data_IF_497574050948
#
_entry.id   IF_497574050948
#
_cell.length_a   1.000
_cell.length_b   1.000
_cell.length_c   1.000
_cell.angle_alpha   90.00
_cell.angle_beta   90.00
_cell.angle_gamma   90.00
#
_symmetry.space_group_name_H-M   'P 1'
#
loop_
_entity.id
_entity.type
_entity.pdbx_description
1 polymer ?
#
# COMPACT_ATOMS: atom_id res chain seq x y z
N UNK A 1 -12.14 7.20 2.19
CA UNK A 1 -10.40 6.10 2.56
C UNK A 1 -10.52 5.28 1.20
N UNK A 2 -11.38 4.17 0.63
CA UNK A 2 -10.95 3.59 -0.27
C UNK A 2 -10.06 3.92 -1.82
N UNK A 3 -10.86 5.26 -2.07
CA UNK A 3 -10.53 5.59 -3.31
C UNK A 3 -9.01 6.45 -3.30
N UNK A 4 -8.37 6.92 -1.51
CA UNK A 4 -7.17 7.59 -1.77
C UNK A 4 -5.98 6.13 -1.30
N UNK A 5 -6.17 5.03 -0.99
CA UNK A 5 -5.60 4.24 -0.63
C UNK A 5 -5.67 3.46 -2.62
N UNK A 6 -6.80 3.53 -3.42
CA UNK A 6 -6.67 3.01 -4.91
C UNK A 6 -5.48 3.86 -5.64
N UNK A 7 -5.39 5.16 -5.33
CA UNK A 7 -4.72 6.29 -5.92
C UNK A 7 -3.07 6.16 -5.73
N UNK A 8 -2.53 4.97 -6.45
CA UNK A 8 -1.38 4.54 -6.04
C UNK A 8 -0.15 5.42 -6.56
N UNK A 9 -0.63 6.36 -7.63
CA UNK A 9 0.37 7.01 -8.22
C UNK A 9 0.58 8.58 -7.41
N UNK A 10 -0.56 8.36 -5.98
CA UNK A 10 -0.23 9.34 -5.52
C UNK A 10 0.47 9.53 -4.28
N UNK A 11 0.94 8.34 -4.35
CA UNK A 11 1.69 7.92 -3.04
C UNK A 11 3.12 8.78 -2.91
N UNK A 12 3.66 8.55 -3.53
CA UNK A 12 5.17 9.41 -3.45
C UNK A 12 4.76 11.18 -2.63
N UNK A 13 3.58 11.54 -2.91
CA UNK A 13 2.98 12.83 -2.20
C UNK A 13 3.15 13.13 -1.02
N UNK A 14 2.51 11.93 -0.13
CA UNK A 14 2.74 11.67 1.17
C UNK A 14 2.93 10.73 2.16
N UNK A 15 3.14 9.12 1.46
CA UNK A 15 3.72 8.34 2.14
C UNK A 15 4.90 8.69 2.55
N UNK A 16 5.40 8.51 3.65
CA UNK A 16 6.88 8.47 4.08
C UNK A 16 7.97 7.32 3.11
N UNK A 17 9.23 7.96 2.68
CA UNK A 17 9.99 6.92 2.41
C UNK A 17 9.29 6.76 0.39
N UNK A 18 8.20 6.51 0.34
CA UNK A 18 7.09 6.47 -1.28
C UNK A 18 8.74 7.43 -2.06
N UNK A 19 9.15 7.58 -2.83
CA UNK A 19 10.08 8.30 -3.64
C UNK A 19 9.61 8.60 -5.13
N UNK A 20 8.78 6.92 -5.35
CA UNK A 20 8.30 6.97 -6.75
C UNK A 20 7.62 6.29 -6.54
N UNK A 21 6.05 5.93 -7.56
CA UNK A 21 5.16 5.49 -7.85
C UNK A 21 4.76 5.37 -9.14
N UNK A 22 4.70 4.07 -10.06
CA UNK A 22 4.81 4.11 -11.43
C UNK A 22 3.42 2.89 -12.09
N UNK A 23 2.48 3.28 -12.31
CA UNK A 23 1.42 2.52 -13.08
C UNK A 23 2.07 1.79 -14.51
N UNK A 24 1.89 0.67 -14.37
CA UNK A 24 2.55 -0.07 -15.69
C UNK A 24 1.40 -0.71 -16.47
N UNK A 25 0.23 -0.62 -15.70
CA UNK A 25 -0.89 -0.89 -16.81
C UNK A 25 -1.89 -0.83 -15.67
N UNK A 26 -3.23 -0.95 -16.60
CA UNK A 26 -4.95 -1.11 -15.58
C UNK A 26 -5.50 -1.67 -16.61
N UNK A 27 -6.15 -2.88 -16.03
CA UNK A 27 -6.65 -3.57 -16.66
C UNK A 27 -8.15 -4.33 -15.81
N UNK A 28 -9.34 -4.64 -16.70
CA UNK A 28 -10.18 -5.27 -15.85
C UNK A 28 -10.25 -6.53 -15.70
N UNK A 29 -10.12 -6.48 -14.18
CA UNK A 29 -10.29 -7.88 -13.39
C UNK A 29 -11.05 -9.03 -13.43
N UNK A 30 -11.71 -9.55 -12.31
CA UNK A 30 -12.90 -10.53 -11.81
C UNK A 30 -14.27 -9.39 -12.60
N UNK A 31 -15.49 -9.81 -12.38
CA UNK A 31 -16.54 -9.08 -12.70
C UNK A 31 -16.57 -7.85 -11.45
N UNK A 32 -16.65 -6.87 -11.69
CA UNK A 32 -16.81 -6.00 -10.66
C UNK A 32 -15.21 -5.26 -10.06
N UNK A 33 -14.03 -5.38 -10.12
CA UNK A 33 -13.16 -5.53 -9.76
C UNK A 33 -12.43 -5.05 -11.21
N UNK A 34 -11.03 -4.34 -10.73
CA UNK A 34 -9.66 -3.84 -11.46
C UNK A 34 -8.71 -4.47 -11.31
N UNK A 35 -7.29 -5.01 -12.07
CA UNK A 35 -6.12 -5.00 -12.36
C UNK A 35 -5.53 -3.95 -12.24
N UNK A 36 -4.63 -3.55 -11.22
CA UNK A 36 -3.47 -2.42 -11.68
C UNK A 36 -2.02 -3.47 -11.20
N UNK A 37 -1.48 -3.47 -12.51
CA UNK A 37 0.30 -3.45 -11.72
C UNK A 37 0.93 -2.32 -11.87
N UNK A 38 1.67 -2.28 -10.70
CA UNK A 38 2.59 -0.63 -10.47
C UNK A 38 3.38 -1.01 -9.48
N UNK A 39 4.71 -0.39 -9.99
CA UNK A 39 6.01 -0.08 -9.17
C UNK A 39 5.82 0.87 -8.22
N UNK A 40 6.67 0.41 -7.09
CA UNK A 40 6.76 1.76 -6.31
C UNK A 40 8.34 1.03 -5.88
N UNK A 41 9.02 2.64 -5.38
CA UNK A 41 10.56 2.80 -5.40
C UNK A 41 10.46 3.58 -3.54
N UNK A 42 10.50 2.70 -2.74
CA UNK A 42 10.66 3.20 -1.20
C UNK A 42 12.09 3.19 -1.16
N UNK A 43 12.26 4.25 -0.22
CA UNK A 43 13.94 4.62 -0.02
C UNK A 43 14.22 4.73 2.18
N UNK A 44 14.53 3.87 2.53
CA UNK A 44 14.11 4.29 4.63
C UNK A 44 15.66 3.60 4.31
N UNK A 45 16.32 4.92 5.01
CA UNK A 45 17.54 4.85 5.65
C UNK A 45 18.51 4.60 4.46
N UNK A 46 19.24 3.29 4.88
CA UNK A 46 20.40 2.71 3.43
C UNK A 46 19.61 2.45 2.68
N UNK A 47 18.27 1.65 2.93
CA UNK A 47 18.03 1.00 2.14
C UNK A 47 16.86 1.75 0.78
N UNK A 48 17.52 1.01 -0.50
CA UNK A 48 16.82 2.11 -1.28
C UNK A 48 16.50 0.79 -2.53
N UNK A 49 15.12 0.32 -2.46
CA UNK A 49 14.39 -0.75 -3.73
C UNK A 49 13.18 0.05 -4.56
N UNK A 50 13.37 -1.37 -5.41
CA UNK A 50 12.03 -0.65 -6.44
C UNK A 50 10.96 -2.12 -5.99
N UNK A 51 9.71 -2.14 -6.01
CA UNK A 51 9.45 -3.88 -5.99
C UNK A 51 7.78 -3.26 -6.80
N UNK A 52 7.46 -4.11 -8.05
CA UNK A 52 6.35 -4.22 -8.90
C UNK A 52 5.30 -5.07 -7.89
N UNK A 53 3.88 -4.76 -8.16
CA UNK A 53 2.79 -5.52 -7.34
C UNK A 53 1.81 -5.58 -8.35
N UNK A 54 0.74 -6.32 -8.44
CA UNK A 54 -0.44 -6.88 -8.63
C UNK A 54 -0.98 -5.98 -7.67
N UNK A 55 -2.27 -5.07 -7.91
CA UNK A 55 -3.27 -4.78 -7.05
C UNK A 55 -5.05 -4.63 -7.39
N UNK A 56 -5.62 -5.93 -6.89
CA UNK A 56 -6.89 -6.26 -7.44
C UNK A 56 -7.68 -5.03 -6.60
N UNK A 57 -8.26 -4.30 -7.38
CA UNK A 57 -9.17 -3.17 -6.50
C UNK A 57 -10.69 -3.20 -6.95
N UNK A 58 -11.48 -3.75 -5.84
CA UNK A 58 -12.73 -4.27 -5.99
C UNK A 58 -13.31 -2.70 -5.23
N UNK A 59 -14.25 -2.03 -5.86
CA UNK A 59 -14.39 -0.83 -5.18
C UNK A 59 -16.11 -0.61 -4.53
N UNK A 60 -17.10 -2.26 -4.94
CA UNK A 60 -17.79 -2.23 -4.34
C UNK A 60 -17.94 -2.79 -3.05
N UNK A 61 -17.14 -3.49 -3.05
CA UNK A 61 -16.75 -4.59 -1.98
C UNK A 61 -15.79 -3.72 -0.87
N UNK A 62 -15.26 -2.65 -1.35
CA UNK A 62 -14.21 -1.82 -0.42
C UNK A 62 -13.09 -2.23 0.20
N UNK A 63 -12.32 -3.23 -1.08
CA UNK A 63 -11.24 -3.97 -0.88
C UNK A 63 -10.38 -3.89 -1.88
N UNK A 64 -8.73 -3.78 -1.32
CA UNK A 64 -7.73 -3.87 -2.26
C UNK A 64 -7.18 -4.79 -1.78
N UNK A 65 -6.74 -5.99 -3.24
CA UNK A 65 -5.55 -7.33 -2.31
C UNK A 65 -4.21 -6.85 -3.67
N UNK A 66 -3.26 -6.96 -2.76
CA UNK A 66 -1.62 -6.66 -3.07
C UNK A 66 -1.00 -8.01 -3.44
N UNK A 67 -0.35 -8.35 -4.36
CA UNK A 67 0.80 -9.45 -4.69
C UNK A 67 1.91 -9.07 -5.27
N UNK A 68 3.01 -9.87 -4.71
CA UNK A 68 4.41 -9.17 -5.49
C UNK A 68 4.60 -9.96 -7.06
N UNK A 69 5.01 -8.71 -7.66
CA UNK A 69 5.53 -9.31 -8.93
C UNK A 69 6.63 -9.83 -8.86
N UNK A 70 7.77 -8.11 -8.36
CA UNK A 70 9.07 -8.50 -8.78
C UNK A 70 9.85 -7.68 -8.34
N UNK A 71 11.04 -7.60 -7.51
CA UNK A 71 12.34 -6.75 -6.71
C UNK A 71 13.04 -7.79 -5.53
N UNK A 72 13.13 -6.82 -4.42
CA UNK A 72 14.01 -7.52 -3.62
C UNK A 72 12.82 -8.32 -2.48
N UNK A 73 11.97 -8.62 -2.42
CA UNK A 73 10.96 -9.76 -1.93
C UNK A 73 11.35 -10.99 -2.88
N UNK A 74 11.02 -12.17 -1.50
CA UNK A 74 10.59 -13.70 -1.89
C UNK A 74 9.31 -13.55 -1.82
N UNK A 75 8.30 -13.21 -1.04
CA UNK A 75 6.50 -12.91 -1.47
C UNK A 75 6.83 -11.29 -0.74
N UNK A 76 5.27 -10.84 -1.06
CA UNK A 76 4.44 -10.01 -0.41
C UNK A 76 3.28 -9.91 -0.69
N UNK A 77 2.32 -9.56 -0.05
CA UNK A 77 0.80 -9.59 0.23
C UNK A 77 0.33 -8.92 0.94
N UNK A 78 -0.67 -8.19 0.58
CA UNK A 78 -1.30 -7.30 1.92
C UNK A 78 -2.92 -7.17 1.43
N UNK A 79 -3.45 -6.92 2.21
CA UNK A 79 -5.19 -6.04 1.97
C UNK A 79 -5.40 -5.08 2.89
N UNK A 80 -6.43 -4.62 2.13
CA UNK A 80 -7.02 -3.47 2.96
C UNK A 80 -8.59 -3.59 2.81
N UNK A 81 -9.32 -3.68 3.81
CA UNK A 81 -10.54 -3.51 4.13
C UNK A 81 -11.51 -2.20 4.70
N UNK A 82 -12.12 -1.58 4.01
CA UNK A 82 -12.68 -0.34 4.35
C UNK A 82 -14.33 -0.45 4.79
N UNK A 83 -14.83 -0.35 5.43
CA UNK A 83 -16.13 0.04 6.28
C UNK A 83 -16.46 1.35 7.08
N UNK A 84 -17.71 1.39 6.39
CA UNK A 84 -18.35 3.06 7.37
C UNK A 84 -18.64 2.67 8.29
N UNK A 85 -18.47 3.77 8.98
CA UNK A 85 -19.09 3.52 10.81
C UNK A 85 -20.59 4.43 10.42
N UNK A 86 -21.21 4.08 11.55
CA UNK A 86 -22.62 4.44 11.87
C UNK A 86 -22.30 5.90 12.10
N UNK A 87 -21.41 6.10 13.16
CA UNK A 87 -21.33 7.52 13.50
C UNK A 87 -20.68 8.71 12.42
N UNK A 88 -20.55 8.22 11.34
CA UNK A 88 -19.40 8.55 10.66
C UNK A 88 -18.18 8.43 10.96
N UNK A 89 -17.25 8.69 9.88
CA UNK A 89 -15.75 8.49 9.35
C UNK A 89 -16.09 6.49 8.76
N UNK A 90 -14.66 5.97 9.00
CA UNK A 90 -14.54 4.75 8.24
C UNK A 90 -13.52 4.35 8.80
N UNK A 91 -13.66 2.48 9.02
CA UNK A 91 -12.65 1.39 9.84
C UNK A 91 -12.13 1.12 8.77
N UNK A 92 -10.58 0.99 8.75
CA UNK A 92 -9.68 0.50 7.76
C UNK A 92 -9.06 -0.66 8.46
N UNK A 93 -9.16 -1.91 7.70
CA UNK A 93 -8.60 -3.39 8.43
C UNK A 93 -7.32 -3.43 7.08
N UNK A 94 -6.56 -3.49 8.03
CA UNK A 94 -5.12 -3.37 6.81
C UNK A 94 -4.64 -4.75 7.24
N UNK A 95 -3.58 -5.82 6.62
CA UNK A 95 -2.64 -6.37 6.71
C UNK A 95 -1.83 -6.30 6.03
N UNK A 96 -0.65 -6.86 6.46
CA UNK A 96 0.89 -7.32 5.36
C UNK A 96 1.54 -8.13 5.79
N UNK A 97 1.61 -9.14 4.81
CA UNK A 97 2.96 -9.56 4.92
C UNK A 97 4.08 -10.32 3.97
N UNK A 98 5.37 -10.17 4.30
CA UNK A 98 6.42 -10.22 3.03
C UNK A 98 7.72 -10.54 3.86
N UNK A 99 8.17 -11.26 2.63
CA UNK A 99 9.27 -11.90 3.57
C UNK A 99 10.64 -11.33 2.27
N UNK A 100 12.03 -10.90 2.89
CA UNK A 100 12.85 -10.73 1.83
C UNK A 100 13.61 -11.62 1.11
N UNK A 101 14.54 -11.29 0.73
CA UNK A 101 15.59 -12.51 -0.23
C UNK A 101 16.49 -12.53 0.37
N UNK A 102 16.66 -11.40 1.04
CA UNK A 102 18.15 -10.93 1.83
C UNK A 102 17.87 -11.16 3.05
N UNK A 103 18.27 -12.40 4.31
CA UNK A 103 18.04 -12.17 5.29
C UNK A 103 18.87 -11.00 6.42
N UNK A 104 20.04 -10.58 5.78
CA UNK A 104 20.07 -9.81 6.66
C UNK A 104 19.18 -7.81 6.51
N UNK A 105 18.78 -8.23 5.38
CA UNK A 105 17.87 -6.86 4.79
C UNK A 105 16.30 -7.40 5.44
N UNK A 106 15.89 -8.79 5.59
CA UNK A 106 14.48 -8.64 6.99
C UNK A 106 14.86 -8.80 8.16
N UNK A 107 16.05 -9.30 8.73
CA UNK A 107 16.76 -8.51 9.99
C UNK A 107 16.46 -7.14 10.73
N UNK A 108 16.68 -6.33 9.72
CA UNK A 108 16.85 -4.91 10.04
C UNK A 108 15.40 -4.46 9.89
N UNK A 109 14.69 -4.60 9.04
CA UNK A 109 14.00 -4.32 8.77
C UNK A 109 12.52 -4.53 9.84
N UNK A 110 12.89 -6.00 10.42
CA UNK A 110 11.73 -6.53 11.93
C UNK A 110 12.07 -5.94 13.11
N UNK A 111 13.24 -5.24 12.98
CA UNK A 111 12.95 -4.23 14.09
C UNK A 111 12.62 -2.59 14.17
N UNK A 112 12.32 -2.09 12.45
CA UNK A 112 11.56 -0.86 12.80
C UNK A 112 10.42 -1.45 12.33
N UNK A 113 9.94 -2.83 11.43
CA UNK A 113 8.13 -2.71 10.75
C UNK A 113 7.14 -2.43 11.56
N UNK A 114 7.11 -2.34 13.06
CA UNK A 114 5.89 -1.62 13.29
C UNK A 114 6.04 -0.31 13.71
N UNK A 115 7.12 0.72 13.53
CA UNK A 115 7.01 1.40 13.59
C UNK A 115 6.67 2.51 12.22
N UNK A 116 7.56 1.61 11.29
CA UNK A 116 7.67 1.70 9.82
C UNK A 116 5.72 2.04 9.43
N UNK A 117 5.46 0.74 9.63
CA UNK A 117 3.94 0.83 9.63
C UNK A 117 3.06 2.09 10.27
N UNK A 118 3.11 1.98 11.56
CA UNK A 118 2.47 2.94 12.02
C UNK A 118 2.68 4.56 11.45
N UNK A 119 3.82 4.86 10.81
CA UNK A 119 3.74 6.17 10.27
C UNK A 119 3.36 6.09 8.22
N UNK A 120 3.36 4.97 8.26
CA UNK A 120 2.37 4.61 6.88
C UNK A 120 0.78 4.80 7.19
N UNK A 121 0.10 3.90 7.92
CA UNK A 121 -1.29 4.50 8.38
C UNK A 121 -1.38 5.58 9.25
N UNK A 122 -0.50 6.40 9.90
CA UNK A 122 -0.84 8.13 9.64
C UNK A 122 -0.79 8.98 8.84
N UNK A 123 -0.32 8.46 7.96
CA UNK A 123 0.26 9.22 6.44
C UNK A 123 -0.89 9.45 5.55
N UNK A 124 -1.86 8.39 5.53
CA UNK A 124 -2.80 7.68 5.12
C UNK A 124 -4.20 9.16 6.05
N UNK A 125 -4.43 8.91 7.01
CA UNK A 125 -5.00 9.34 8.27
C UNK A 125 -4.75 10.82 7.69
N UNK A 126 -3.70 11.47 7.75
CA UNK A 126 -3.13 12.87 7.65
C UNK A 126 -3.45 13.45 6.60
N UNK A 127 -3.45 12.68 5.24
CA UNK A 127 -3.51 12.79 3.94
C UNK A 127 -5.52 12.63 3.46
N UNK A 128 -5.76 12.10 4.09
CA UNK A 128 -7.52 11.90 4.36
C UNK A 128 -8.09 13.35 5.04
N UNK A 129 -7.23 13.82 6.18
CA UNK A 129 -7.64 14.72 6.92
C UNK A 129 -7.93 16.48 5.70
N UNK A 130 -6.05 15.68 5.20
CA UNK A 130 -6.06 17.26 3.92
C UNK A 130 -6.78 17.42 3.18
N UNK A 131 -7.04 16.33 2.67
CA UNK A 131 -8.18 16.36 1.55
C UNK A 131 -9.88 15.89 1.67
N UNK A 132 -10.13 15.93 2.49
CA UNK A 132 -11.93 15.72 2.90
C UNK A 132 -11.90 17.02 4.67
N UNK A 133 -11.07 17.20 4.97
CA UNK A 133 -11.26 18.04 6.25
C UNK A 133 -12.31 17.48 7.42
N UNK A 134 -12.30 16.32 7.55
CA UNK A 134 -12.52 15.44 8.77
C UNK A 134 -11.76 15.07 9.84
#
# INVERSE_FOLDING_TARGET
MYALVADIERYPQFLPWNTAARIRSRRPGAPGSEVVEADLVISFKVFRERFGSRVTLWPQDKRIDTEYLDGPFKYLRSGWAFADLPEGGCRVDFFVDFEFRNAVLGKVIGVVFGEAMSRIVRAFEDRAKALYGV
#
